data_IF_008920293173
#
_entry.id   IF_008920293173
#
_cell.length_a   1.000
_cell.length_b   1.000
_cell.length_c   1.000
_cell.angle_alpha   90.00
_cell.angle_beta   90.00
_cell.angle_gamma   90.00
#
_symmetry.space_group_name_H-M   'P 1'
#
loop_
_entity.id
_entity.type
_entity.pdbx_description
1 polymer ?
#
# COMPACT_ATOMS: atom_id res chain seq x y z
N UNK A 1 -20.20 17.62 -1.54
CA UNK A 1 -18.85 18.36 -1.31
C UNK A 1 -17.63 18.15 -0.36
N UNK A 2 -16.93 17.64 -1.41
CA UNK A 2 -15.87 16.84 -1.03
C UNK A 2 -14.65 17.70 -0.25
N UNK A 3 -14.62 18.86 -0.50
CA UNK A 3 -13.37 19.77 -0.63
C UNK A 3 -12.58 20.31 0.81
N UNK A 4 -13.80 20.38 1.79
CA UNK A 4 -13.26 20.91 2.96
C UNK A 4 -13.24 19.91 4.07
N UNK A 5 -14.08 19.91 4.50
CA UNK A 5 -14.61 18.95 5.70
C UNK A 5 -14.17 17.48 5.86
N UNK A 6 -14.38 16.75 5.00
CA UNK A 6 -13.95 15.06 5.08
C UNK A 6 -12.03 15.34 4.44
N UNK A 7 -11.51 15.82 3.52
CA UNK A 7 -10.18 16.03 3.58
C UNK A 7 -9.44 16.65 4.72
N UNK A 8 -9.96 17.37 5.69
CA UNK A 8 -9.46 17.92 6.85
C UNK A 8 -9.57 16.62 7.84
N UNK A 9 -10.66 15.92 8.32
CA UNK A 9 -11.32 14.69 9.12
C UNK A 9 -9.90 13.44 8.61
N UNK A 10 -9.73 13.66 7.66
CA UNK A 10 -8.80 12.35 6.68
C UNK A 10 -7.45 12.87 7.51
N UNK A 11 -6.79 13.81 7.49
CA UNK A 11 -5.37 14.23 7.85
C UNK A 11 -5.46 14.84 8.98
N UNK A 12 -6.65 14.93 9.52
CA UNK A 12 -6.26 15.15 11.18
C UNK A 12 -6.12 13.19 11.74
N UNK A 13 -7.09 12.39 11.22
CA UNK A 13 -6.81 11.21 11.50
C UNK A 13 -5.45 10.61 11.18
N UNK A 14 -4.83 11.03 9.80
CA UNK A 14 -3.04 10.57 9.65
C UNK A 14 -2.15 10.79 10.46
N UNK A 15 -2.30 12.27 10.88
CA UNK A 15 -2.06 12.62 11.88
C UNK A 15 -1.62 12.14 13.04
N UNK A 16 -2.92 12.04 13.87
CA UNK A 16 -3.01 10.99 15.28
C UNK A 16 -2.43 9.95 14.74
N UNK A 17 -2.57 8.89 14.15
CA UNK A 17 -2.03 8.03 13.79
C UNK A 17 -0.68 7.76 13.89
N UNK A 18 0.10 8.91 13.06
CA UNK A 18 1.82 9.00 12.73
C UNK A 18 2.36 9.34 14.06
N UNK A 19 1.61 9.88 15.16
CA UNK A 19 2.30 10.26 16.57
C UNK A 19 1.57 8.81 17.68
N UNK A 20 0.65 8.35 17.39
CA UNK A 20 0.00 7.73 18.62
C UNK A 20 0.45 5.96 17.97
N UNK A 21 0.84 5.68 16.86
CA UNK A 21 0.69 4.46 16.58
C UNK A 21 2.21 3.69 15.59
N UNK A 22 2.68 3.07 16.03
CA UNK A 22 4.32 2.98 15.62
C UNK A 22 4.23 1.90 14.72
N UNK A 23 3.02 0.78 14.42
CA UNK A 23 2.91 0.15 12.91
C UNK A 23 2.87 0.97 11.86
N UNK A 24 1.52 1.66 12.33
CA UNK A 24 1.12 2.85 11.25
C UNK A 24 2.43 3.85 10.81
N UNK A 25 3.31 4.05 11.86
CA UNK A 25 4.65 5.00 11.74
C UNK A 25 5.15 4.29 11.00
N UNK A 26 6.12 2.84 11.04
CA UNK A 26 6.76 2.17 10.27
C UNK A 26 6.52 1.42 8.52
N UNK A 27 5.17 1.68 8.96
CA UNK A 27 4.66 1.58 7.52
C UNK A 27 4.95 3.06 6.24
N UNK A 28 4.79 4.16 7.07
CA UNK A 28 4.95 5.24 6.40
C UNK A 28 6.63 5.84 6.04
N UNK A 29 7.51 5.33 7.09
CA UNK A 29 8.94 5.07 7.23
C UNK A 29 9.45 4.12 5.87
N UNK A 30 8.34 3.03 5.43
CA UNK A 30 9.18 2.06 4.80
C UNK A 30 9.64 1.29 5.56
N UNK A 31 9.95 0.92 7.40
CA UNK A 31 10.18 -0.05 7.87
C UNK A 31 10.04 -1.06 7.86
N UNK A 32 8.67 -1.37 7.78
CA UNK A 32 7.60 -2.16 7.11
C UNK A 32 6.65 -2.61 5.94
N UNK A 33 6.19 -3.52 5.24
CA UNK A 33 5.53 -3.57 4.05
C UNK A 33 4.36 -3.91 4.70
N UNK A 34 4.03 -4.31 5.95
CA UNK A 34 2.83 -4.35 6.39
C UNK A 34 1.76 -3.19 6.48
N UNK A 35 0.76 -3.42 5.77
CA UNK A 35 -0.13 -2.31 5.35
C UNK A 35 -0.85 -1.88 6.26
N UNK A 36 -1.25 -0.82 6.51
CA UNK A 36 -2.01 -0.80 8.27
C UNK A 36 -3.53 -1.23 8.24
N UNK A 37 -3.71 -1.52 8.81
CA UNK A 37 -5.53 -1.96 8.86
C UNK A 37 -6.76 -0.95 8.44
N UNK A 38 -5.97 0.43 9.13
CA UNK A 38 -6.69 1.28 8.37
C UNK A 38 -6.93 1.45 6.68
N UNK A 39 -5.98 1.16 6.02
CA UNK A 39 -5.93 1.24 4.84
C UNK A 39 -6.78 -0.11 3.77
N UNK A 40 -6.42 -1.05 4.66
CA UNK A 40 -6.88 -2.15 4.09
C UNK A 40 -8.34 -1.95 4.48
N UNK A 41 -9.48 -1.57 6.10
CA UNK A 41 -10.76 -1.11 5.90
C UNK A 41 -11.04 -0.37 4.82
N UNK A 42 -10.39 0.82 4.77
CA UNK A 42 -11.03 1.95 3.48
C UNK A 42 -11.20 1.09 2.20
N UNK A 43 -9.97 0.53 1.96
CA UNK A 43 -10.24 0.05 0.23
C UNK A 43 -11.45 -0.99 0.34
N UNK A 44 -11.82 -1.95 1.37
CA UNK A 44 -12.60 -3.35 1.29
C UNK A 44 -14.23 -2.33 1.63
N UNK A 45 -14.42 -0.81 2.26
CA UNK A 45 -15.71 -0.31 2.17
C UNK A 45 -15.67 0.54 0.65
N UNK A 46 -14.56 0.31 0.33
CA UNK A 46 -14.39 1.63 -1.30
C UNK A 46 -14.95 0.67 -2.27
N UNK A 47 -14.46 -0.77 -2.15
CA UNK A 47 -14.55 -1.74 -3.28
C UNK A 47 -15.79 -2.66 -3.48
N UNK A 48 -16.88 -2.69 -1.57
CA UNK A 48 -17.85 -3.50 -1.27
C UNK A 48 -17.48 -4.63 -1.97
N UNK A 49 -18.65 -4.96 -2.75
CA UNK A 49 -18.94 -6.47 -3.20
C UNK A 49 -17.57 -6.93 -4.07
N UNK A 50 -16.71 -6.00 -4.70
CA UNK A 50 -16.00 -6.91 -5.30
C UNK A 50 -14.31 -7.02 -4.80
N UNK A 51 -14.57 -6.39 -3.41
CA UNK A 51 -13.69 -6.91 -2.26
C UNK A 51 -13.35 -8.71 -2.14
N UNK A 52 -14.50 -9.54 -2.63
CA UNK A 52 -14.20 -11.22 -2.71
C UNK A 52 -13.94 -11.31 -4.11
N UNK A 53 -13.28 -10.95 -5.01
CA UNK A 53 -12.70 -10.96 -6.48
C UNK A 53 -11.45 -10.89 -6.35
N UNK A 54 -10.76 -10.07 -5.42
CA UNK A 54 -9.20 -9.97 -5.57
C UNK A 54 -8.77 -11.14 -4.95
N UNK A 55 -7.42 -11.20 -5.85
CA UNK A 55 -6.85 -12.30 -5.60
C UNK A 55 -5.92 -12.29 -4.65
N UNK A 56 -5.22 -13.02 -4.12
CA UNK A 56 -4.42 -13.43 -2.99
C UNK A 56 -3.26 -12.57 -3.37
N UNK A 57 -2.98 -11.61 -2.20
CA UNK A 57 -1.64 -10.42 -2.36
C UNK A 57 -1.94 -9.59 -3.06
N UNK A 58 -3.61 -9.12 -3.87
CA UNK A 58 -3.42 -8.17 -4.47
C UNK A 58 -3.61 -6.55 -3.92
N UNK A 59 -3.54 -6.52 -2.54
CA UNK A 59 -3.17 -5.55 -1.95
C UNK A 59 -2.06 -4.99 -1.21
N UNK A 60 -1.14 -5.66 -1.57
CA UNK A 60 0.27 -5.74 -2.22
C UNK A 60 0.71 -5.37 -2.83
N UNK A 61 1.86 -3.87 -2.67
CA UNK A 61 2.47 -3.87 -3.85
C UNK A 61 3.87 -3.55 -3.81
N UNK A 62 4.48 -4.37 -4.55
CA UNK A 62 6.14 -4.09 -4.96
C UNK A 62 6.70 -3.18 -5.26
N UNK A 63 7.20 -1.94 -4.72
CA UNK A 63 7.70 -0.64 -5.23
C UNK A 63 8.76 -1.10 -6.55
N UNK A 64 9.35 -2.24 -6.13
CA UNK A 64 10.75 -2.36 -7.49
C UNK A 64 10.59 -3.53 -8.13
N UNK A 65 8.74 -3.54 -8.54
CA UNK A 65 8.20 -5.22 -8.93
C UNK A 65 8.67 -4.21 -11.11
N UNK A 66 8.95 -3.43 -11.16
CA UNK A 66 9.89 -3.11 -12.11
C UNK A 66 11.02 -3.28 -12.43
N UNK A 67 11.75 -2.31 -11.25
CA UNK A 67 13.06 -3.04 -11.18
C UNK A 67 13.85 -4.34 -10.75
N UNK A 68 12.90 -5.45 -10.72
CA UNK A 68 13.27 -6.87 -10.27
C UNK A 68 13.40 -7.32 -12.28
N UNK A 69 11.82 -6.94 -12.30
CA UNK A 69 11.61 -7.46 -13.72
C UNK A 69 12.94 -7.57 -14.68
N UNK A 70 13.47 -6.09 -14.82
CA UNK A 70 14.36 -5.89 -15.44
C UNK A 70 15.76 -6.37 -15.12
N UNK A 71 16.40 -7.01 -14.22
CA UNK A 71 17.09 -7.92 -13.24
C UNK A 71 17.05 -8.87 -13.79
N UNK A 72 15.70 -9.21 -13.58
CA UNK A 72 15.62 -10.41 -13.83
C UNK A 72 15.65 -11.26 -15.79
N UNK A 73 15.22 -10.04 -16.38
CA UNK A 73 16.04 -10.13 -17.88
C UNK A 73 16.84 -10.33 -18.74
N UNK A 74 17.99 -9.22 -17.64
CA UNK A 74 19.49 -8.90 -17.86
C UNK A 74 20.08 -10.45 -17.49
N UNK A 75 19.82 -10.66 -16.22
CA UNK A 75 20.17 -12.33 -15.84
C UNK A 75 20.06 -13.74 -16.84
N UNK A 76 18.63 -13.42 -17.35
CA UNK A 76 18.33 -14.44 -18.45
C UNK A 76 19.22 -14.31 -19.56
N UNK A 77 19.42 -12.86 -20.03
CA UNK A 77 20.27 -12.73 -20.78
C UNK A 77 21.87 -13.23 -21.07
N UNK A 78 22.48 -13.14 -19.64
CA UNK A 78 24.01 -13.37 -19.82
C UNK A 78 23.85 -14.60 -19.55
N UNK A 79 22.90 -15.42 -19.13
CA UNK A 79 22.69 -17.63 -19.18
C UNK A 79 22.50 -17.77 -20.45
N UNK A 80 22.54 -17.26 -21.49
CA UNK A 80 21.77 -17.84 -22.55
C UNK A 80 23.32 -17.01 -23.54
N UNK A 81 24.00 -16.48 -23.11
CA UNK A 81 25.28 -15.79 -24.22
C UNK A 81 26.15 -16.82 -23.66
#
# INVERSE_FOLDING_TARGET
STEGSGRLKYYRKIRKFLHEDVQFRAFFEGETGVIPQFYVDMLKKDLGKLWQFLPEGAIYHDPNAYLKSEMEKREKKVQTA
#
